data_IF_722372103834
#
_entry.id   IF_722372103834
#
_cell.length_a   1.000
_cell.length_b   1.000
_cell.length_c   1.000
_cell.angle_alpha   90.00
_cell.angle_beta   90.00
_cell.angle_gamma   90.00
#
_symmetry.space_group_name_H-M   'P 1'
#
loop_
_entity.id
_entity.type
_entity.pdbx_description
1 polymer ?
#
# COMPACT_ATOMS: atom_id res chain seq x y z
N UNK A 1 43.36 -2.04 0.91
CA UNK A 1 42.06 -1.25 0.82
C UNK A 1 41.37 -1.28 1.91
N UNK A 2 41.34 -0.54 2.92
CA UNK A 2 40.51 -0.45 4.28
C UNK A 2 39.07 0.04 4.01
N UNK A 3 38.13 -0.45 4.74
CA UNK A 3 36.89 -0.23 4.50
C UNK A 3 37.07 0.69 6.14
N UNK A 4 36.22 1.92 5.62
CA UNK A 4 35.95 3.28 6.63
C UNK A 4 34.95 2.70 6.59
N UNK A 5 34.32 2.54 8.61
CA UNK A 5 33.02 2.19 9.24
C UNK A 5 32.61 3.90 9.53
N UNK A 6 31.51 4.28 9.09
CA UNK A 6 30.31 5.40 8.99
C UNK A 6 29.65 4.79 10.36
N UNK A 7 30.42 5.84 11.70
CA UNK A 7 29.28 5.32 12.56
C UNK A 7 28.19 6.26 13.02
N UNK A 8 26.77 6.15 12.98
CA UNK A 8 25.81 7.32 12.86
C UNK A 8 25.77 7.83 14.62
N UNK A 9 26.24 8.52 15.16
CA UNK A 9 25.57 9.14 15.88
C UNK A 9 24.40 8.96 16.19
N UNK A 10 23.29 8.82 17.18
CA UNK A 10 22.33 8.86 17.58
C UNK A 10 21.16 7.47 17.68
N UNK A 11 21.74 6.57 16.98
CA UNK A 11 20.81 5.26 16.80
C UNK A 11 20.34 5.03 17.68
N UNK A 12 21.16 5.17 18.86
CA UNK A 12 21.00 4.67 20.55
C UNK A 12 19.49 4.73 21.03
N UNK A 13 19.17 5.94 20.73
CA UNK A 13 18.33 7.03 20.96
C UNK A 13 16.80 6.11 20.39
N UNK A 14 16.77 5.96 19.41
CA UNK A 14 15.30 4.90 18.62
C UNK A 14 15.37 3.53 19.11
N UNK A 15 16.78 2.96 19.79
CA UNK A 15 16.35 1.44 20.39
C UNK A 15 16.28 1.41 21.79
N UNK A 16 15.85 2.42 22.61
CA UNK A 16 15.59 2.43 24.10
C UNK A 16 14.62 1.69 24.36
N UNK A 17 14.46 0.96 25.29
CA UNK A 17 13.26 0.19 25.42
C UNK A 17 12.11 1.19 26.20
N UNK A 18 10.85 0.90 25.91
CA UNK A 18 9.44 1.93 26.21
C UNK A 18 9.29 1.34 27.88
N UNK A 19 9.69 2.37 28.63
CA UNK A 19 9.76 1.97 30.30
C UNK A 19 8.01 2.27 29.82
N UNK A 20 6.97 1.48 29.71
CA UNK A 20 5.55 1.16 29.78
C UNK A 20 5.38 0.49 31.00
N UNK A 21 5.36 0.72 32.42
CA UNK A 21 5.04 -0.07 33.10
C UNK A 21 3.99 -0.89 33.28
N UNK A 22 4.24 -2.03 33.56
CA UNK A 22 2.59 -3.28 33.19
C UNK A 22 1.83 -2.38 34.32
N UNK A 23 0.78 -2.85 33.63
CA UNK A 23 -1.00 -1.65 34.61
C UNK A 23 -1.04 -3.24 35.43
N UNK A 24 -0.82 -3.05 36.83
CA UNK A 24 -1.75 -4.30 37.62
C UNK A 24 -3.14 -4.36 37.28
N UNK A 25 -3.80 -5.51 37.09
CA UNK A 25 -5.15 -5.59 37.21
C UNK A 25 -5.72 -5.30 38.82
N UNK A 26 -6.00 -4.78 38.85
CA UNK A 26 -6.80 -3.91 40.85
C UNK A 26 -7.15 -2.50 40.71
N UNK A 27 -5.87 -1.24 40.28
CA UNK A 27 -5.90 -0.55 40.76
C UNK A 27 -7.17 0.53 40.54
N UNK A 28 -8.59 0.60 40.53
CA UNK A 28 -9.10 1.58 40.76
C UNK A 28 -9.45 2.37 41.76
N UNK A 29 -9.08 3.91 41.28
CA UNK A 29 -9.36 5.00 41.96
C UNK A 29 -9.22 6.37 40.76
N UNK A 30 -9.75 6.82 40.21
CA UNK A 30 -9.70 7.86 39.26
C UNK A 30 -10.84 7.71 37.57
N UNK A 31 -11.84 7.49 38.03
CA UNK A 31 -12.67 7.71 36.80
C UNK A 31 -13.32 9.19 36.59
N UNK A 32 -13.66 9.24 35.39
CA UNK A 32 -13.40 9.52 34.25
C UNK A 32 -13.52 10.45 33.14
N UNK A 33 -12.71 10.48 32.53
CA UNK A 33 -12.88 11.36 31.03
C UNK A 33 -13.25 10.76 29.78
N UNK A 34 -14.12 10.60 29.95
CA UNK A 34 -15.14 10.29 28.82
C UNK A 34 -15.03 11.06 27.53
N UNK A 35 -14.46 10.57 26.51
CA UNK A 35 -15.00 11.26 25.67
C UNK A 35 -15.42 9.92 24.67
N UNK A 36 -15.81 8.95 25.20
CA UNK A 36 -16.48 7.88 24.48
C UNK A 36 -17.43 8.95 23.14
N UNK A 37 -16.56 8.95 22.28
CA UNK A 37 -17.24 9.76 20.82
C UNK A 37 -18.09 8.87 20.72
N UNK A 38 -19.10 9.21 20.60
CA UNK A 38 -20.75 8.22 20.37
C UNK A 38 -20.55 7.29 19.01
N UNK A 39 -20.94 6.73 18.01
CA UNK A 39 -20.69 6.00 17.16
C UNK A 39 -21.62 6.92 16.16
N UNK A 40 -21.14 7.86 15.82
CA UNK A 40 -21.74 8.74 15.20
C UNK A 40 -21.31 8.30 13.59
N UNK A 41 -22.30 7.78 12.46
CA UNK A 41 -22.39 6.68 11.77
C UNK A 41 -21.38 7.69 10.99
N UNK A 42 -20.15 6.90 11.07
CA UNK A 42 -19.19 7.88 9.81
C UNK A 42 -19.80 7.18 8.27
N UNK A 43 -20.56 8.20 7.79
CA UNK A 43 -20.14 8.65 6.32
C UNK A 43 -18.74 8.80 6.07
N UNK A 44 -18.13 7.62 5.23
CA UNK A 44 -16.80 7.27 4.77
C UNK A 44 -16.07 8.65 4.35
N UNK A 45 -15.66 9.13 5.37
CA UNK A 45 -14.63 10.44 5.20
C UNK A 45 -13.38 9.27 4.20
N UNK A 46 -13.38 9.20 3.30
CA UNK A 46 -12.39 9.06 2.10
C UNK A 46 -11.07 9.98 2.95
N UNK A 47 -10.45 9.68 3.51
CA UNK A 47 -8.96 10.09 3.91
C UNK A 47 -8.61 10.61 2.49
N UNK A 48 -8.26 11.64 2.16
CA UNK A 48 -7.54 12.04 0.93
C UNK A 48 -6.52 12.70 1.90
N UNK A 49 -5.52 11.55 1.98
CA UNK A 49 -4.07 11.94 2.49
C UNK A 49 -3.36 12.81 1.53
N UNK A 50 -2.76 13.70 1.50
CA UNK A 50 -2.85 14.39 0.93
C UNK A 50 -1.32 14.62 0.07
N UNK A 51 -1.22 13.95 -0.58
CA UNK A 51 0.42 13.03 -1.41
C UNK A 51 0.78 14.45 -1.83
N UNK A 52 2.27 14.68 -1.34
CA UNK A 52 2.79 15.97 -1.91
C UNK A 52 2.60 16.53 -2.98
N UNK A 53 2.65 17.69 -3.57
CA UNK A 53 2.30 18.10 -5.13
C UNK A 53 3.62 17.97 -6.21
N UNK A 54 4.32 17.00 -5.67
CA UNK A 54 4.96 16.99 -6.46
C UNK A 54 5.16 15.78 -7.03
N UNK A 55 4.37 14.89 -6.19
CA UNK A 55 3.96 13.26 -6.84
C UNK A 55 2.96 12.97 -7.66
N UNK A 56 2.16 13.72 -7.91
CA UNK A 56 0.46 14.14 -8.26
C UNK A 56 0.58 13.68 -9.91
N UNK A 57 1.46 13.23 -10.46
CA UNK A 57 1.31 12.41 -12.00
C UNK A 57 0.75 11.26 -11.65
N UNK A 58 -0.04 10.67 -10.91
CA UNK A 58 -1.02 9.85 -10.75
C UNK A 58 -2.09 10.11 -11.96
N UNK A 59 -2.66 8.57 -12.54
CA UNK A 59 -3.83 8.92 -13.43
C UNK A 59 -4.81 8.11 -12.80
N UNK A 60 -6.09 8.64 -12.57
CA UNK A 60 -6.91 8.01 -12.13
C UNK A 60 -7.75 6.50 -13.23
N UNK A 61 -7.96 5.80 -13.30
CA UNK A 61 -8.05 4.75 -14.44
C UNK A 61 -9.33 4.39 -13.70
N UNK A 62 -9.96 4.26 -14.60
CA UNK A 62 -11.56 3.23 -14.65
C UNK A 62 -11.68 1.17 -14.63
N UNK A 63 -11.38 1.52 -13.95
CA UNK A 63 -11.42 -0.25 -13.85
C UNK A 63 -12.15 -1.43 -12.77
N UNK A 64 -12.44 -2.16 -13.21
CA UNK A 64 -13.37 -3.10 -12.41
C UNK A 64 -11.89 -3.93 -11.24
N UNK A 65 -13.05 -4.61 -10.63
CA UNK A 65 -11.88 -5.69 -9.62
C UNK A 65 -11.70 -6.69 -10.72
N UNK A 66 -11.79 -7.05 -11.09
CA UNK A 66 -11.22 -8.56 -12.42
C UNK A 66 -9.91 -8.10 -13.10
N UNK A 67 -10.18 -6.63 -13.18
CA UNK A 67 -9.46 -5.85 -13.91
C UNK A 67 -8.02 -5.21 -13.21
N UNK A 68 -8.17 -5.35 -12.02
CA UNK A 68 -7.57 -4.82 -11.00
C UNK A 68 -6.36 -6.44 -10.74
N UNK A 69 -7.21 -7.10 -10.38
CA UNK A 69 -6.72 -8.59 -10.16
C UNK A 69 -5.63 -9.06 -11.67
N UNK A 70 -5.88 -8.69 -12.78
CA UNK A 70 -5.60 -9.25 -14.04
C UNK A 70 -3.93 -7.99 -13.45
N UNK A 71 -4.67 -7.05 -13.86
CA UNK A 71 -3.28 -5.91 -13.49
C UNK A 71 -1.92 -6.45 -12.85
N UNK A 72 -2.63 -6.87 -11.36
CA UNK A 72 -1.73 -7.37 -10.05
C UNK A 72 -1.18 -8.38 -10.51
N UNK A 73 -1.59 -9.50 -11.34
CA UNK A 73 -1.13 -10.81 -11.55
C UNK A 73 0.17 -10.19 -12.90
N UNK A 74 0.26 -9.56 -13.52
CA UNK A 74 0.64 -9.68 -14.56
C UNK A 74 2.35 -8.73 -14.11
N UNK A 75 1.58 -7.55 -12.72
CA UNK A 75 2.69 -6.79 -12.18
C UNK A 75 3.88 -7.59 -11.67
N UNK A 76 2.93 -9.13 -10.86
CA UNK A 76 3.93 -9.75 -10.04
C UNK A 76 4.68 -10.60 -11.46
N UNK A 77 4.19 -10.72 -12.26
CA UNK A 77 5.04 -11.43 -13.15
C UNK A 77 6.46 -11.04 -13.66
N UNK A 78 5.72 -9.58 -13.99
CA UNK A 78 7.08 -9.10 -14.33
C UNK A 78 8.09 -8.18 -13.56
N UNK A 79 7.76 -8.49 -12.31
CA UNK A 79 8.58 -8.12 -11.06
C UNK A 79 9.16 -9.61 -10.20
N UNK A 80 8.48 -10.78 -10.75
CA UNK A 80 9.64 -11.73 -10.28
C UNK A 80 9.67 -12.71 -11.83
N UNK A 81 10.54 -12.53 -12.60
CA UNK A 81 9.71 -13.47 -13.74
C UNK A 81 11.32 -14.86 -13.20
N UNK A 82 11.99 -14.62 -12.24
CA UNK A 82 12.29 -16.05 -12.45
C UNK A 82 11.87 -17.06 -11.68
N UNK A 83 10.48 -16.63 -11.19
CA UNK A 83 9.63 -17.55 -10.43
C UNK A 83 8.55 -18.09 -11.32
N UNK A 84 8.22 -17.48 -12.72
CA UNK A 84 7.85 -17.72 -13.60
C UNK A 84 8.13 -18.36 -15.02
N UNK A 85 9.61 -18.25 -14.63
CA UNK A 85 10.41 -19.16 -15.96
C UNK A 85 10.17 -20.54 -15.66
N UNK A 86 9.45 -21.41 -14.91
CA UNK A 86 9.43 -22.78 -14.69
C UNK A 86 7.79 -23.10 -15.19
N UNK A 87 7.13 -21.82 -14.77
CA UNK A 87 5.71 -21.99 -15.61
C UNK A 87 5.44 -22.61 -16.95
N UNK A 88 4.74 -23.41 -17.48
CA UNK A 88 3.97 -23.56 -18.77
C UNK A 88 3.65 -21.78 -19.20
N UNK A 89 3.51 -21.62 -20.56
CA UNK A 89 2.95 -21.04 -21.10
C UNK A 89 1.58 -20.58 -20.89
N UNK A 90 1.57 -19.61 -20.33
CA UNK A 90 -0.12 -19.16 -19.93
C UNK A 90 -0.99 -19.16 -21.39
N UNK A 91 -1.95 -19.84 -20.70
CA UNK A 91 -3.42 -19.90 -22.02
C UNK A 91 -3.61 -18.55 -22.86
N UNK A 92 -3.57 -19.10 -23.77
CA UNK A 92 -4.74 -17.84 -24.75
C UNK A 92 -5.74 -17.30 -24.43
N UNK A 93 -6.57 -17.14 -23.59
CA UNK A 93 -7.36 -16.75 -22.74
C UNK A 93 -6.91 -15.40 -22.12
N UNK A 94 -5.53 -15.90 -21.39
CA UNK A 94 -5.58 -15.15 -19.98
C UNK A 94 -4.44 -13.96 -21.08
N UNK A 95 -4.25 -14.63 -22.30
CA UNK A 95 -3.50 -13.19 -22.48
C UNK A 95 -4.18 -12.52 -23.69
N UNK A 96 -5.53 -12.82 -24.39
CA UNK A 96 -6.43 -12.09 -24.84
C UNK A 96 -7.11 -10.77 -23.67
N UNK A 97 -7.40 -10.98 -22.51
CA UNK A 97 -7.73 -10.42 -21.30
C UNK A 97 -6.80 -9.77 -21.06
N UNK A 98 -5.50 -9.70 -21.36
CA UNK A 98 -4.23 -8.72 -20.81
C UNK A 98 -3.97 -8.03 -21.64
N UNK A 99 -4.74 -7.94 -23.14
CA UNK A 99 -4.53 -7.91 -24.30
C UNK A 99 -5.51 -6.68 -24.09
N UNK A 100 -6.86 -6.69 -23.95
CA UNK A 100 -8.24 -5.99 -23.72
C UNK A 100 -8.12 -4.85 -22.47
N UNK A 101 -7.40 -5.21 -21.75
CA UNK A 101 -6.78 -4.71 -20.22
C UNK A 101 -6.23 -3.52 -20.99
N UNK A 102 -5.21 -3.59 -21.39
CA UNK A 102 -4.32 -2.64 -22.44
C UNK A 102 -4.81 -1.63 -23.00
N UNK A 103 -5.63 -2.37 -23.96
CA UNK A 103 -6.29 -1.20 -24.79
C UNK A 103 -7.62 -0.25 -23.84
N UNK A 104 -7.90 -1.31 -23.30
CA UNK A 104 -8.64 -0.33 -21.98
C UNK A 104 -8.14 0.70 -21.47
N UNK A 105 -6.84 0.76 -21.12
CA UNK A 105 -6.40 1.63 -20.50
C UNK A 105 -5.72 2.40 -21.21
N UNK A 106 -5.07 2.37 -22.47
CA UNK A 106 -4.42 2.96 -23.60
C UNK A 106 -6.02 4.09 -24.34
N UNK A 107 -7.02 3.33 -24.32
CA UNK A 107 -8.31 4.42 -24.64
C UNK A 107 -8.53 5.46 -23.83
N UNK A 108 -8.50 5.14 -22.23
CA UNK A 108 -8.53 5.84 -21.40
C UNK A 108 -7.70 7.40 -20.94
N UNK A 109 -6.84 7.15 -21.71
CA UNK A 109 -5.55 7.62 -21.71
C UNK A 109 -5.32 8.65 -22.64
N UNK A 110 -5.76 8.39 -23.98
CA UNK A 110 -6.28 8.97 -25.14
C UNK A 110 -7.56 10.01 -24.82
N UNK A 111 -8.44 9.14 -24.32
CA UNK A 111 -9.43 10.47 -23.98
C UNK A 111 -9.82 11.86 -23.20
N UNK A 112 -8.09 11.46 -22.76
CA UNK A 112 -7.70 12.38 -21.88
C UNK A 112 -6.45 13.11 -22.24
N UNK A 113 -5.86 13.48 -23.19
CA UNK A 113 -5.02 14.32 -24.16
C UNK A 113 -5.69 14.90 -24.89
#
# INVERSE_FOLDING_TARGET
MAFKRASLAGSAQLFQPTKVPPREPGSEAGEPAELLLEPREREPQLVTEAIPPTAQQGHLYRLTENDVELLLGALQHAKFPHSYQRLPKPPLEEFEELEALRQKLTQQREERL
#
